data_IF_898479100493
#
_entry.id   IF_898479100493
#
_cell.length_a   1.000
_cell.length_b   1.000
_cell.length_c   1.000
_cell.angle_alpha   90.00
_cell.angle_beta   90.00
_cell.angle_gamma   90.00
#
_symmetry.space_group_name_H-M   'P 1'
#
loop_
_entity.id
_entity.type
_entity.pdbx_description
1 polymer ?
#
# COMPACT_ATOMS: atom_id res chain seq x y z
N UNK A 1 -77.29 -47.26 -16.73
CA UNK A 1 -77.07 -46.36 -15.20
C UNK A 1 -75.99 -45.81 -15.15
N UNK A 2 -75.93 -44.46 -14.94
CA UNK A 2 -74.96 -43.20 -15.11
C UNK A 2 -74.17 -43.14 -14.38
N UNK A 3 -73.11 -43.77 -14.20
CA UNK A 3 -72.17 -43.38 -12.53
C UNK A 3 -71.28 -41.75 -12.99
N UNK A 4 -71.72 -41.21 -12.10
CA UNK A 4 -71.24 -40.01 -12.14
C UNK A 4 -69.85 -39.74 -10.91
N UNK A 5 -68.86 -39.06 -12.22
CA UNK A 5 -67.57 -39.13 -11.20
C UNK A 5 -67.23 -37.95 -10.52
N UNK A 6 -67.38 -38.21 -9.28
CA UNK A 6 -66.98 -37.50 -8.22
C UNK A 6 -65.64 -36.98 -8.46
N UNK A 7 -64.98 -35.74 -8.78
CA UNK A 7 -63.85 -35.00 -9.08
C UNK A 7 -63.17 -34.65 -7.65
N UNK A 8 -62.88 -35.53 -7.16
CA UNK A 8 -62.29 -35.08 -5.42
C UNK A 8 -61.19 -33.90 -5.87
N UNK A 9 -61.55 -32.80 -4.67
CA UNK A 9 -60.74 -31.65 -4.61
C UNK A 9 -59.45 -31.30 -4.49
N UNK A 10 -58.44 -31.90 -5.73
CA UNK A 10 -56.99 -32.39 -5.27
C UNK A 10 -56.51 -30.78 -5.64
N UNK A 11 -57.01 -30.21 -6.14
CA UNK A 11 -56.37 -28.72 -6.46
C UNK A 11 -56.36 -27.90 -4.93
N UNK A 12 -57.28 -27.93 -4.27
CA UNK A 12 -57.10 -27.50 -3.22
C UNK A 12 -56.17 -27.61 -1.53
N UNK A 13 -55.98 -28.83 -1.70
CA UNK A 13 -55.11 -29.51 -1.38
C UNK A 13 -53.77 -29.23 -1.27
N UNK A 14 -53.32 -29.52 -2.93
CA UNK A 14 -51.83 -28.54 -3.75
C UNK A 14 -52.06 -26.85 -3.62
N UNK A 15 -53.00 -26.32 -3.21
CA UNK A 15 -52.58 -25.28 -3.14
C UNK A 15 -52.49 -24.78 -1.59
N UNK A 16 -53.46 -25.53 -0.44
CA UNK A 16 -52.87 -25.62 1.10
C UNK A 16 -51.45 -26.09 1.27
N UNK A 17 -50.82 -26.76 0.21
CA UNK A 17 -49.57 -27.13 0.92
C UNK A 17 -48.53 -26.24 0.34
N UNK A 18 -48.77 -25.80 -0.53
CA UNK A 18 -48.11 -24.51 -1.74
C UNK A 18 -47.82 -23.06 -0.54
N UNK A 19 -49.14 -23.10 -0.22
CA UNK A 19 -49.56 -21.77 1.04
C UNK A 19 -48.55 -22.02 2.00
N UNK A 20 -48.66 -23.47 2.53
CA UNK A 20 -48.07 -23.58 3.98
C UNK A 20 -46.37 -23.57 3.63
N UNK A 21 -45.63 -24.18 2.71
CA UNK A 21 -44.66 -23.83 2.35
C UNK A 21 -44.08 -22.58 2.29
N UNK A 22 -44.63 -21.18 1.84
CA UNK A 22 -44.36 -20.11 1.84
C UNK A 22 -44.62 -19.29 3.26
N UNK A 23 -44.97 -19.82 4.16
CA UNK A 23 -45.02 -19.39 5.77
C UNK A 23 -43.59 -20.33 6.11
N UNK A 24 -43.29 -20.77 6.32
CA UNK A 24 -41.41 -21.15 6.64
C UNK A 24 -40.57 -21.07 6.28
N UNK A 25 -40.12 -19.84 5.57
CA UNK A 25 -38.98 -18.98 5.21
C UNK A 25 -39.31 -18.12 6.13
N UNK A 26 -39.30 -17.88 7.11
CA UNK A 26 -38.43 -17.12 7.95
C UNK A 26 -36.70 -17.10 7.89
N UNK A 27 -36.17 -16.60 7.04
CA UNK A 27 -35.02 -16.32 6.65
C UNK A 27 -34.29 -15.23 8.06
N UNK A 28 -33.94 -15.88 9.48
CA UNK A 28 -33.12 -14.47 9.99
C UNK A 28 -32.55 -14.49 9.40
N UNK A 29 -33.03 -12.61 9.13
CA UNK A 29 -31.56 -11.41 8.94
C UNK A 29 -30.71 -11.71 10.15
N UNK A 30 -28.92 -12.29 10.00
CA UNK A 30 -28.39 -12.35 10.47
C UNK A 30 -28.03 -10.74 11.18
N UNK A 31 -28.69 -10.37 12.40
CA UNK A 31 -28.14 -8.95 12.94
C UNK A 31 -27.05 -9.35 13.39
N UNK A 32 -26.11 -9.22 12.42
CA UNK A 32 -24.74 -9.16 12.76
C UNK A 32 -24.94 -7.90 13.39
N UNK A 33 -24.53 -7.45 14.67
CA UNK A 33 -24.11 -6.00 15.51
C UNK A 33 -23.35 -5.04 14.71
N UNK A 34 -23.77 -3.92 14.71
CA UNK A 34 -23.28 -2.68 13.92
C UNK A 34 -21.79 -2.77 13.74
N UNK A 35 -21.38 -3.63 15.06
CA UNK A 35 -19.66 -3.44 15.31
C UNK A 35 -18.98 -4.51 14.56
N UNK A 36 -20.06 -5.66 14.11
CA UNK A 36 -19.02 -6.88 13.42
C UNK A 36 -19.52 -6.04 12.24
N UNK A 37 -20.94 -5.75 11.89
CA UNK A 37 -20.74 -5.31 9.91
C UNK A 37 -19.29 -4.51 10.27
N UNK A 38 -18.79 -3.49 10.55
CA UNK A 38 -18.27 -2.79 10.50
C UNK A 38 -16.76 -3.08 10.44
N UNK A 39 -16.47 -4.20 10.97
CA UNK A 39 -15.59 -5.00 11.40
C UNK A 39 -14.85 -5.26 9.99
N UNK A 40 -16.29 -6.09 9.72
CA UNK A 40 -16.24 -7.13 8.32
C UNK A 40 -16.08 -5.75 7.77
N UNK A 41 -16.34 -4.41 7.19
CA UNK A 41 -16.55 -4.20 6.36
C UNK A 41 -14.52 -3.78 6.04
N UNK A 42 -13.90 -3.26 7.06
CA UNK A 42 -13.30 -2.98 7.51
C UNK A 42 -11.88 -3.68 6.94
N UNK A 43 -12.22 -5.20 6.96
CA UNK A 43 -11.27 -6.27 6.88
C UNK A 43 -11.72 -6.57 4.99
N UNK A 44 -12.86 -6.33 5.05
CA UNK A 44 -12.84 -6.50 3.30
C UNK A 44 -12.27 -5.12 2.34
N UNK A 45 -12.52 -3.87 3.56
CA UNK A 45 -11.71 -2.76 2.76
C UNK A 45 -10.28 -3.08 2.67
N UNK A 46 -9.42 -3.81 3.58
CA UNK A 46 -8.17 -4.00 3.79
C UNK A 46 -7.67 -4.97 2.75
N UNK A 47 -8.73 -5.82 2.70
CA UNK A 47 -8.21 -6.94 1.61
C UNK A 47 -8.56 -6.44 -0.13
N UNK A 48 -9.40 -5.25 -0.40
CA UNK A 48 -9.48 -4.84 -1.50
C UNK A 48 -8.04 -3.98 -1.65
N UNK A 49 -7.36 -3.00 -0.96
CA UNK A 49 -6.25 -2.42 -0.88
C UNK A 49 -5.12 -3.44 -0.98
N UNK A 50 -4.42 -3.29 -2.24
CA UNK A 50 -3.29 -3.97 -2.11
C UNK A 50 -2.02 -3.69 -1.36
N UNK A 51 -1.67 -4.16 -0.47
CA UNK A 51 -0.61 -3.75 0.42
C UNK A 51 0.07 -3.01 -0.41
N UNK A 52 0.75 -1.63 -0.03
CA UNK A 52 2.09 -1.71 -0.60
C UNK A 52 3.08 -1.76 -0.77
N UNK A 53 3.48 -2.84 0.35
CA UNK A 53 4.37 -4.08 0.12
C UNK A 53 4.55 -5.25 -1.33
N UNK A 54 3.12 -5.30 -1.52
CA UNK A 54 2.42 -6.07 -2.70
C UNK A 54 3.00 -5.39 -4.03
N UNK A 55 2.40 -4.32 -3.80
CA UNK A 55 2.77 -2.87 -4.75
C UNK A 55 3.90 -2.94 -5.68
N UNK A 56 5.17 -3.07 -4.19
CA UNK A 56 6.67 -2.91 -4.45
C UNK A 56 6.84 -4.63 -4.72
N UNK A 57 6.02 -5.37 -5.23
CA UNK A 57 7.05 -6.55 -5.25
C UNK A 57 7.85 -6.85 -6.57
N UNK A 58 7.45 -6.05 -7.63
CA UNK A 58 7.80 -5.81 -8.93
C UNK A 58 9.31 -5.09 -8.42
N UNK A 59 9.60 -3.99 -7.28
CA UNK A 59 10.81 -3.48 -6.96
C UNK A 59 10.70 -1.81 -7.41
N UNK A 60 9.38 -1.94 -8.27
CA UNK A 60 9.05 -0.82 -8.78
C UNK A 60 7.47 0.09 -8.03
N UNK A 61 7.13 1.17 -7.70
CA UNK A 61 5.73 1.53 -7.45
C UNK A 61 5.32 2.55 -8.27
N UNK A 62 4.25 2.99 -8.88
CA UNK A 62 3.65 3.80 -8.84
C UNK A 62 2.95 4.65 -8.14
N UNK A 63 3.22 5.62 -7.78
CA UNK A 63 2.87 6.93 -6.99
C UNK A 63 1.49 7.18 -7.15
N UNK A 64 0.85 7.33 -6.75
CA UNK A 64 -0.64 7.75 -6.71
C UNK A 64 -0.96 9.65 -6.25
N UNK A 65 -1.99 9.73 -6.68
CA UNK A 65 -2.57 11.21 -6.25
C UNK A 65 -2.80 11.38 -4.68
N UNK A 66 -2.14 11.96 -4.03
CA UNK A 66 -2.38 12.34 -2.63
C UNK A 66 -1.11 11.29 -1.18
N UNK A 67 -0.39 10.41 -1.97
CA UNK A 67 0.50 9.38 -1.37
C UNK A 67 1.82 10.66 -1.05
N UNK A 68 2.00 10.00 0.30
CA UNK A 68 3.69 11.20 0.62
C UNK A 68 4.29 9.81 0.77
N UNK A 69 5.52 10.83 0.47
CA UNK A 69 7.04 9.47 1.11
C UNK A 69 6.78 8.75 2.65
N UNK A 70 6.51 9.58 3.35
CA UNK A 70 6.74 9.46 4.63
C UNK A 70 5.60 8.24 5.20
N UNK A 71 4.66 7.94 4.34
CA UNK A 71 3.39 6.67 4.16
C UNK A 71 4.10 5.68 3.43
N UNK A 72 4.70 6.30 2.20
CA UNK A 72 5.33 4.88 1.84
C UNK A 72 6.24 4.01 2.65
N UNK A 73 6.97 5.00 2.83
CA UNK A 73 7.89 4.50 3.89
C UNK A 73 7.38 3.39 5.27
N UNK A 74 6.93 3.85 5.72
CA UNK A 74 6.06 3.17 6.72
C UNK A 74 5.49 2.24 6.57
N UNK A 75 4.92 1.74 5.06
CA UNK A 75 4.31 0.53 4.86
C UNK A 75 5.27 -0.18 4.03
N UNK A 76 6.54 0.06 3.75
CA UNK A 76 7.47 -1.11 2.77
C UNK A 76 8.45 -0.95 3.72
N UNK A 77 8.80 -0.08 4.68
CA UNK A 77 10.17 -0.43 5.54
C UNK A 77 9.85 -0.45 7.08
N UNK A 78 8.77 -1.38 7.54
CA UNK A 78 8.53 -0.94 9.08
C UNK A 78 9.85 -1.36 9.78
N UNK A 79 10.48 -2.52 9.64
CA UNK A 79 11.30 -3.35 10.16
C UNK A 79 12.52 -2.91 10.19
N UNK A 80 13.15 -1.94 9.30
CA UNK A 80 14.19 -1.23 9.44
C UNK A 80 14.81 -0.23 10.32
N UNK A 81 16.01 -0.91 10.59
CA UNK A 81 16.89 0.31 11.98
C UNK A 81 17.22 1.27 11.01
N UNK A 82 17.39 2.06 10.01
CA UNK A 82 18.05 3.17 9.50
C UNK A 82 16.59 4.62 10.21
N UNK A 83 17.30 5.19 10.14
CA UNK A 83 16.62 6.79 10.12
C UNK A 83 15.76 6.63 9.18
N UNK A 84 14.62 7.52 9.12
CA UNK A 84 14.08 7.80 8.14
C UNK A 84 14.20 8.93 7.50
N UNK A 85 14.78 9.77 8.22
CA UNK A 85 15.65 10.73 7.09
C UNK A 85 16.37 10.63 6.35
N UNK A 86 17.38 9.32 6.69
CA UNK A 86 18.05 9.25 5.82
C UNK A 86 16.96 8.05 4.15
N UNK A 87 16.41 7.11 5.01
CA UNK A 87 15.66 6.78 3.87
C UNK A 87 14.94 7.78 3.35
N UNK A 88 14.40 9.01 3.81
CA UNK A 88 13.96 9.79 2.43
C UNK A 88 14.91 10.10 1.59
N UNK A 89 16.09 10.37 1.70
CA UNK A 89 17.46 11.15 1.24
C UNK A 89 17.88 10.27 0.36
N UNK A 90 17.88 8.97 0.85
CA UNK A 90 18.19 8.06 -0.12
C UNK A 90 17.09 7.43 -1.25
N UNK A 91 15.59 7.84 -0.87
CA UNK A 91 14.84 7.21 -1.89
C UNK A 91 15.08 8.75 -2.66
N UNK A 92 14.89 9.97 -2.14
CA UNK A 92 14.86 11.11 -3.16
C UNK A 92 16.12 11.32 -4.03
N UNK A 93 17.29 10.60 -3.57
CA UNK A 93 18.69 10.91 -4.77
C UNK A 93 18.12 9.43 -5.40
N UNK A 94 17.72 8.37 -5.46
CA UNK A 94 17.60 7.28 -6.23
C UNK A 94 16.71 7.47 -7.08
N UNK A 95 15.64 8.91 -7.12
CA UNK A 95 14.52 8.88 -7.78
C UNK A 95 14.03 10.30 -8.30
N UNK A 96 15.14 11.10 -8.46
CA UNK A 96 15.42 12.56 -8.45
C UNK A 96 14.37 13.02 -9.84
N UNK A 97 13.48 12.46 -10.75
CA UNK A 97 12.51 12.29 -11.80
C UNK A 97 10.97 12.42 -11.02
N UNK A 98 11.19 11.80 -9.69
CA UNK A 98 9.99 11.66 -8.79
C UNK A 98 9.41 12.93 -7.92
N UNK A 99 10.51 13.56 -7.91
CA UNK A 99 10.25 14.54 -6.78
C UNK A 99 10.52 15.96 -7.07
N UNK A 100 9.66 17.00 -6.88
CA UNK A 100 10.17 18.42 -7.38
C UNK A 100 11.17 18.82 -6.65
N UNK A 101 12.26 19.34 -7.25
CA UNK A 101 13.64 20.20 -6.82
C UNK A 101 13.88 19.26 -5.81
N UNK A 102 14.06 18.22 -5.96
CA UNK A 102 14.50 16.89 -4.62
C UNK A 102 14.05 17.33 -3.32
N UNK A 103 12.89 17.73 -3.03
CA UNK A 103 12.48 18.06 -2.13
C UNK A 103 11.63 16.83 -1.75
N UNK A 104 11.91 15.84 -0.80
CA UNK A 104 10.81 14.73 -0.36
C UNK A 104 9.28 14.99 -0.19
N UNK A 105 8.77 16.53 0.62
CA UNK A 105 7.98 16.46 0.85
C UNK A 105 6.94 16.83 -0.43
N UNK A 106 7.38 17.39 -2.01
CA UNK A 106 7.12 17.65 -3.11
C UNK A 106 6.98 16.33 -4.03
N UNK A 107 5.90 15.54 -3.99
CA UNK A 107 6.37 13.96 -4.73
C UNK A 107 5.15 14.60 -6.00
N UNK A 108 5.22 13.82 -7.29
CA UNK A 108 5.24 14.05 -8.47
C UNK A 108 4.01 12.40 -8.15
N UNK A 109 2.89 12.49 -8.83
CA UNK A 109 1.93 11.96 -8.73
C UNK A 109 2.22 10.79 -10.27
N UNK A 110 1.73 9.82 -10.91
CA UNK A 110 2.18 8.63 -11.76
C UNK A 110 3.95 8.28 -12.19
N UNK A 111 4.25 8.70 -11.29
CA UNK A 111 5.97 7.96 -11.78
C UNK A 111 6.19 7.29 -10.69
N UNK A 112 7.34 6.24 -11.53
CA UNK A 112 8.07 4.88 -10.90
C UNK A 112 8.65 5.34 -9.74
N UNK A 113 8.74 4.84 -8.56
CA UNK A 113 9.54 5.35 -7.29
C UNK A 113 10.08 3.92 -7.03
N UNK A 114 11.50 3.85 -7.27
CA UNK A 114 12.24 2.45 -6.63
C UNK A 114 12.57 2.81 -5.04
N UNK A 115 12.78 1.82 -4.48
CA UNK A 115 13.03 1.90 -2.77
C UNK A 115 14.60 1.81 -2.84
N UNK A 116 15.20 2.19 -2.02
CA UNK A 116 16.33 2.12 -1.95
C UNK A 116 17.50 0.92 -1.80
N UNK A 117 18.26 0.57 -2.49
CA UNK A 117 18.96 -0.54 -2.07
C UNK A 117 19.97 0.10 -0.73
N UNK A 118 20.85 -1.38 -0.38
CA UNK A 118 21.93 -0.97 0.96
C UNK A 118 22.82 -0.48 0.37
N UNK A 119 23.01 0.50 -1.03
CA UNK A 119 23.93 1.03 -1.96
C UNK A 119 23.98 2.53 -1.92
N UNK A 120 22.15 2.49 -2.11
CA UNK A 120 21.74 3.99 -1.98
C UNK A 120 21.71 4.22 -0.52
N UNK A 121 21.82 3.46 0.63
CA UNK A 121 21.65 4.07 1.64
C UNK A 121 23.37 4.50 2.01
N UNK A 122 23.98 3.42 1.50
CA UNK A 122 25.64 4.00 2.30
C UNK A 122 26.10 5.25 1.74
N UNK A 123 25.39 5.52 0.46
CA UNK A 123 25.93 6.72 -0.48
C UNK A 123 24.79 7.83 0.35
N UNK A 124 24.19 7.73 1.03
CA UNK A 124 23.53 9.02 1.88
C UNK A 124 24.58 9.08 3.11
N UNK A 125 24.53 7.63 3.94
CA UNK A 125 25.36 8.02 5.40
C UNK A 125 26.95 8.63 5.19
N UNK A 126 27.02 7.95 4.40
CA UNK A 126 28.99 7.86 3.87
C UNK A 126 29.27 8.97 2.90
N UNK A 127 28.52 9.55 2.40
CA UNK A 127 28.67 10.72 1.36
C UNK A 127 28.95 12.06 2.21
N UNK A 128 28.69 12.43 3.69
CA UNK A 128 29.87 12.82 4.47
C UNK A 128 30.58 12.39 5.21
N UNK A 129 31.35 11.01 4.72
CA UNK A 129 32.54 10.94 5.13
C UNK A 129 33.34 10.49 3.36
N UNK A 130 33.25 11.39 2.66
CA UNK A 130 34.36 11.80 1.74
C UNK A 130 34.89 11.13 0.89
N UNK A 131 34.16 10.78 -0.45
CA UNK A 131 34.32 11.07 -2.30
C UNK A 131 35.27 11.42 -2.33
N UNK A 132 34.67 12.71 -2.88
CA UNK A 132 34.96 13.77 -4.03
C UNK A 132 35.50 15.05 -3.51
N UNK A 133 34.51 15.34 -2.70
CA UNK A 133 34.77 16.63 -2.22
C UNK A 133 35.34 16.92 -1.64
N UNK A 134 36.05 15.72 -0.22
CA UNK A 134 37.18 15.65 0.69
C UNK A 134 37.82 15.65 -0.15
N UNK A 135 37.93 14.51 -1.14
CA UNK A 135 39.40 14.66 -2.01
C UNK A 135 39.89 15.87 -2.50
N UNK A 136 39.38 16.47 -3.40
CA UNK A 136 39.50 17.82 -3.62
C UNK A 136 39.90 18.86 -2.36
N UNK A 137 39.07 19.01 -1.60
CA UNK A 137 39.68 19.60 -0.07
C UNK A 137 40.83 18.85 0.60
N UNK A 138 41.10 17.53 0.75
CA UNK A 138 42.18 17.27 0.82
C UNK A 138 43.39 17.79 0.55
N UNK A 139 43.52 17.39 -1.03
CA UNK A 139 44.57 17.84 -1.53
C UNK A 139 44.58 19.59 -1.92
N UNK A 140 43.47 19.97 -1.70
CA UNK A 140 43.88 21.61 -1.46
C UNK A 140 44.28 22.15 -0.08
N UNK A 141 44.57 21.02 1.19
CA UNK A 141 44.65 21.29 2.14
C UNK A 141 46.17 21.00 1.99
N UNK A 142 46.56 19.66 2.09
CA UNK A 142 47.73 19.20 1.25
C UNK A 142 48.65 20.21 0.59
N UNK A 143 48.52 20.57 -0.67
CA UNK A 143 48.99 22.10 -1.12
C UNK A 143 49.50 22.78 -0.08
N UNK A 144 48.58 23.70 0.66
CA UNK A 144 48.78 24.47 1.48
C UNK A 144 49.98 23.88 3.10
N UNK A 145 50.36 22.93 2.64
CA UNK A 145 51.16 22.34 3.50
C UNK A 145 52.68 22.43 2.90
N UNK A 146 52.59 22.64 1.72
CA UNK A 146 54.31 22.67 0.83
C UNK A 146 54.87 23.83 1.04
N UNK A 147 56.12 23.50 1.45
CA UNK A 147 56.73 24.88 1.85
C UNK A 147 56.92 25.17 0.16
N UNK A 148 56.94 26.26 -0.18
CA UNK A 148 57.42 26.81 -1.44
C UNK A 148 58.83 27.51 -1.13
N UNK A 149 59.41 27.65 -2.59
CA UNK A 149 60.88 28.60 -2.71
C UNK A 149 60.32 29.73 -3.23
N UNK A 150 60.92 30.71 -2.78
CA UNK A 150 61.27 32.28 -3.95
C UNK A 150 61.62 31.94 -5.28
#
# INVERSE_FOLDING_TARGET
MKLKPHKLKYSKLFVALFVMSLLFSSVSAVAESPEEALAQLIKDVRLMTPTLAEAFADGRYITKKGDTLDRIIANTMVDNPVRKSILRQAIVLANPHAFKRKNPNWMYANKQLKLPTAEDIHNVVFTNSGGILDAKKAASVERKSWVQYP
#
